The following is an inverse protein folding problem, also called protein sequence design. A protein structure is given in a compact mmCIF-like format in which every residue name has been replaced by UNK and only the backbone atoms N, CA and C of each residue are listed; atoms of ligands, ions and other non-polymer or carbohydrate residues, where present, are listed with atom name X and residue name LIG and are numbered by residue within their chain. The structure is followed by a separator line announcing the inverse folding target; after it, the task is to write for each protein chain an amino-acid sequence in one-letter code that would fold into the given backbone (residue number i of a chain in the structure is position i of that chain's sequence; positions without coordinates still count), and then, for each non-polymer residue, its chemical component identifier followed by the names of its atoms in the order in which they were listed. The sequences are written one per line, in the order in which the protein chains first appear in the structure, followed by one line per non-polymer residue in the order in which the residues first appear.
data_IF_938470836559
#
_entry.id   IF_938470836559
#
_cell.length_a   1.000
_cell.length_b   1.000
_cell.length_c   1.000
_cell.angle_alpha   90.00
_cell.angle_beta   90.00
_cell.angle_gamma   90.00
#
_symmetry.space_group_name_H-M   'P 1'
#
loop_
_entity.id
_entity.type
_entity.pdbx_description
1 polymer ?
#
# COMPACT_ATOMS: atom_id res chain seq x y z
N UNK A 1 16.66 4.22 11.81
CA UNK A 1 17.51 4.45 10.24
C UNK A 1 16.29 4.23 9.25
N UNK A 2 16.60 4.73 8.42
CA UNK A 2 15.68 4.37 6.87
C UNK A 2 16.44 3.06 6.37
N UNK A 3 15.90 2.10 6.17
CA UNK A 3 16.68 0.65 5.28
C UNK A 3 16.16 0.51 4.19
N UNK A 4 14.66 1.30 3.90
CA UNK A 4 14.36 0.99 2.59
C UNK A 4 13.50 2.10 1.99
N UNK A 5 13.55 2.50 0.27
CA UNK A 5 12.95 3.54 -0.23
C UNK A 5 11.79 2.85 -1.33
N UNK A 6 10.99 3.01 -1.18
CA UNK A 6 10.05 2.64 -2.89
C UNK A 6 9.28 3.85 -3.52
N UNK A 7 9.04 3.55 -4.45
CA UNK A 7 8.11 4.75 -5.35
C UNK A 7 7.28 3.97 -6.56
N UNK A 8 5.64 4.26 -6.84
CA UNK A 8 4.86 3.91 -7.61
C UNK A 8 4.23 4.78 -8.03
N UNK A 9 3.94 4.71 -9.38
CA UNK A 9 2.96 5.66 -10.05
C UNK A 9 2.15 5.11 -11.06
N UNK A 10 0.68 5.19 -10.63
CA UNK A 10 -0.40 4.38 -12.21
C UNK A 10 -1.20 5.43 -12.39
N UNK A 11 -1.70 4.80 -13.49
CA UNK A 11 -2.96 5.64 -14.49
C UNK A 11 -4.36 5.51 -13.53
N UNK A 12 -4.92 6.18 -12.96
CA UNK A 12 -6.19 6.10 -12.53
C UNK A 12 -7.23 4.86 -13.60
N UNK A 13 -7.21 5.50 -14.75
CA UNK A 13 -7.74 4.66 -15.53
C UNK A 13 -7.73 3.41 -16.09
N UNK A 14 -6.51 2.95 -15.67
CA UNK A 14 -6.07 1.83 -15.65
C UNK A 14 -6.21 0.92 -14.92
N UNK A 15 -6.50 1.15 -13.21
CA UNK A 15 -7.26 1.00 -12.34
C UNK A 15 -9.10 0.80 -12.69
N UNK A 16 -9.24 1.56 -12.79
CA UNK A 16 -10.87 1.53 -13.22
C UNK A 16 -10.96 0.34 -14.14
N UNK A 17 -10.51 0.61 -15.22
CA UNK A 17 -10.65 -0.68 -16.03
C UNK A 17 -10.77 -2.53 -15.60
N UNK A 18 -9.76 -2.57 -14.38
CA UNK A 18 -9.33 -3.64 -14.01
C UNK A 18 -10.69 -3.71 -13.02
N UNK A 19 -11.45 -3.14 -12.21
CA UNK A 19 -12.65 -2.85 -11.49
C UNK A 19 -13.86 -3.34 -12.36
N UNK A 20 -13.66 -2.34 -13.26
CA UNK A 20 -14.79 -2.53 -14.37
C UNK A 20 -14.73 -3.87 -15.16
N UNK A 21 -13.70 -4.39 -15.77
CA UNK A 21 -13.61 -5.96 -16.40
C UNK A 21 -13.92 -7.01 -15.52
N UNK A 22 -13.42 -6.93 -13.96
CA UNK A 22 -12.77 -7.84 -13.13
C UNK A 22 -14.06 -7.48 -11.88
N UNK A 23 -14.71 -6.48 -11.32
CA UNK A 23 -15.23 -6.24 -10.39
C UNK A 23 -14.77 -6.98 -8.81
N UNK A 24 -15.35 -7.60 -8.62
CA UNK A 24 -15.12 -7.82 -6.66
C UNK A 24 -13.80 -8.80 -6.94
N UNK A 25 -14.24 -9.75 -7.57
CA UNK A 25 -12.67 -10.52 -7.76
C UNK A 25 -11.84 -9.55 -8.31
N UNK A 26 -11.45 -8.45 -8.76
CA UNK A 26 -9.90 -8.02 -8.53
C UNK A 26 -9.94 -7.34 -7.21
N UNK A 27 -11.29 -6.37 -6.68
CA UNK A 27 -11.02 -6.09 -5.50
C UNK A 27 -10.57 -7.08 -4.26
N UNK A 28 -11.25 -7.90 -4.25
CA UNK A 28 -11.20 -9.01 -3.00
C UNK A 28 -9.53 -9.26 -3.28
N UNK A 29 -8.45 -9.48 -4.38
CA UNK A 29 -7.56 -9.90 -4.47
C UNK A 29 -6.69 -8.93 -4.52
N UNK A 30 -7.02 -7.78 -4.33
CA UNK A 30 -5.55 -7.04 -4.12
C UNK A 30 -6.15 -5.70 -2.98
N UNK A 31 -7.10 -6.21 -2.95
CA UNK A 31 -7.57 -4.73 -1.69
C UNK A 31 -8.21 -5.83 0.18
N UNK A 32 -7.78 -5.16 0.80
CA UNK A 32 -8.70 -5.71 2.23
C UNK A 32 -10.27 -5.11 2.73
N UNK A 33 -11.09 -5.99 3.16
CA UNK A 33 -12.30 -5.48 3.44
C UNK A 33 -12.49 -4.15 3.45
N UNK A 34 -11.42 -3.66 5.16
CA UNK A 34 -11.07 -2.25 5.41
C UNK A 34 -10.95 -0.96 4.16
N UNK A 35 -9.86 -1.59 2.90
CA UNK A 35 -10.08 -0.80 2.06
C UNK A 35 -11.14 -0.41 0.84
N UNK A 36 -11.52 -1.63 0.86
CA UNK A 36 -12.66 -1.76 -0.24
C UNK A 36 -14.06 -1.23 0.59
N UNK A 37 -14.02 -0.72 2.13
CA UNK A 37 -15.05 -0.24 1.85
C UNK A 37 -14.60 1.63 2.41
N UNK A 38 -13.68 1.76 2.87
CA UNK A 38 -13.38 2.97 2.35
C UNK A 38 -13.22 3.78 1.39
N UNK A 39 -13.00 2.90 0.16
CA UNK A 39 -12.77 3.58 -1.16
C UNK A 39 -14.18 3.59 -2.08
N UNK A 40 -15.28 2.82 -1.49
CA UNK A 40 -16.75 3.03 -1.62
C UNK A 40 -17.12 3.79 -1.23
N UNK A 41 -17.07 4.52 -0.09
CA UNK A 41 -17.81 5.58 0.35
C UNK A 41 -17.29 6.84 -0.52
N UNK A 42 -16.63 6.82 -1.23
CA UNK A 42 -16.10 7.76 -2.42
C UNK A 42 -16.51 8.48 -3.56
N UNK A 43 -17.25 9.68 -3.85
CA UNK A 43 -17.81 9.98 -5.23
C UNK A 43 -16.90 9.24 -6.33
N UNK A 44 -15.85 9.36 -5.95
CA UNK A 44 -15.41 8.41 -7.06
C UNK A 44 -13.87 7.69 -6.61
N UNK A 45 -14.20 6.85 -7.06
CA UNK A 45 -13.39 5.09 -6.08
C UNK A 45 -12.44 5.33 -6.73
N UNK A 46 -12.22 5.25 -8.11
CA UNK A 46 -11.36 4.43 -9.30
C UNK A 46 -9.62 5.39 -8.42
N UNK A 47 -9.42 6.51 -8.17
CA UNK A 47 -8.33 7.35 -7.59
C UNK A 47 -7.78 6.87 -6.58
N UNK A 48 -9.00 7.01 -5.53
CA UNK A 48 -8.70 6.16 -3.65
C UNK A 48 -8.38 4.91 -4.32
N UNK A 49 -8.39 3.50 -5.20
CA UNK A 49 -8.07 2.52 -5.50
C UNK A 49 -6.88 2.55 -6.03
N UNK A 50 -6.89 3.13 -6.79
CA UNK A 50 -5.37 3.39 -7.28
C UNK A 50 -4.02 4.13 -6.25
N UNK A 51 -4.46 4.86 -5.72
CA UNK A 51 -3.67 5.50 -4.61
C UNK A 51 -2.99 4.10 -3.95
N UNK A 52 -4.22 3.53 -3.50
CA UNK A 52 -3.60 1.85 -2.13
C UNK A 52 -3.11 1.30 -3.16
N UNK A 53 -3.20 0.74 -4.82
CA UNK A 53 -2.47 0.04 -5.11
C UNK A 53 -1.48 0.63 -5.18
N UNK A 54 -0.76 1.79 -5.75
CA UNK A 54 0.39 2.80 -5.85
C UNK A 54 0.96 2.13 -4.40
N UNK A 55 0.34 2.91 -2.97
CA UNK A 55 0.97 2.16 -1.65
C UNK A 55 1.37 0.94 -1.53
N UNK A 56 0.80 -0.15 -2.34
CA UNK A 56 0.53 -1.56 -2.15
C UNK A 56 2.28 -1.84 -2.95
N UNK A 57 2.38 -1.14 -3.98
CA UNK A 57 3.53 -1.43 -4.68
C UNK A 57 4.73 -0.68 -4.37
N UNK A 58 4.87 0.72 -3.75
CA UNK A 58 5.74 1.05 -3.34
C UNK A 58 6.47 0.54 -1.62
N UNK A 59 5.57 -0.04 -1.19
CA UNK A 59 5.71 -1.61 0.13
C UNK A 59 6.79 -1.94 -0.54
N UNK A 60 5.68 -2.77 -1.40
CA UNK A 60 6.68 -3.80 -2.42
C UNK A 60 8.18 -3.88 -2.67
N UNK A 61 8.54 -2.40 -2.85
CA UNK A 61 9.88 -1.83 -3.72
C UNK A 61 10.84 -2.12 -2.31
N UNK A 62 10.24 -1.03 -1.28
CA UNK A 62 10.81 -1.02 0.01
C UNK A 62 10.95 -2.81 0.56
N UNK A 63 10.25 -3.69 0.73
CA UNK A 63 10.55 -5.26 0.91
C UNK A 63 11.64 -5.94 -0.08
N UNK A 64 12.04 -5.62 -1.68
CA UNK A 64 12.52 -5.50 -2.50
C UNK A 64 12.48 -7.47 -3.13
N UNK A 65 11.20 -7.08 -2.73
CA UNK A 65 10.51 -9.21 -3.45
C UNK A 65 9.83 -9.11 -4.33
N UNK A 66 9.09 -7.71 -4.58
CA UNK A 66 8.06 -8.36 -5.35
C UNK A 66 7.13 -8.69 -5.12
N UNK A 67 5.85 -9.45 -5.53
CA UNK A 67 5.03 -10.13 -5.34
C UNK A 67 5.28 -12.01 -5.37
N UNK A 68 5.13 -12.46 -4.36
CA UNK A 68 5.85 -14.02 -3.97
C UNK A 68 5.01 -14.41 -3.26
N UNK A 69 4.90 -15.47 -3.06
CA UNK A 69 4.55 -16.63 -1.90
C UNK A 69 4.33 -16.19 0.01
N UNK A 70 5.45 -15.31 -0.25
CA UNK A 70 5.62 -14.70 0.88
C UNK A 70 5.39 -12.69 1.19
N UNK A 71 4.94 -12.50 0.08
CA UNK A 71 4.37 -11.17 0.07
C UNK A 71 3.04 -11.27 -1.11
N UNK A 72 2.37 -11.03 -0.24
CA UNK A 72 0.99 -10.70 -0.68
C UNK A 72 0.16 -9.22 -0.94
N UNK A 73 -0.69 -8.84 -1.89
CA UNK A 73 -1.82 -7.38 -1.76
C UNK A 73 -2.22 -7.31 -0.57
N UNK A 74 -3.15 -8.30 0.02
CA UNK A 74 -4.17 -8.33 1.10
C UNK A 74 -3.47 -8.18 2.51
N UNK A 75 -2.14 -8.37 2.77
CA UNK A 75 -0.70 -8.71 3.48
C UNK A 75 -0.66 -7.13 3.85
N UNK A 76 -0.44 -6.19 2.80
CA UNK A 76 -0.06 -4.67 3.20
C UNK A 76 -1.44 -4.03 3.07
N UNK A 77 -1.83 -3.37 4.06
CA UNK A 77 -3.25 -2.98 4.33
C UNK A 77 -2.27 -1.21 4.76
N UNK A 78 -3.55 -0.36 3.72
CA UNK A 78 -3.53 0.94 4.19
C UNK A 78 -4.75 1.47 5.06
N UNK A 79 -4.64 1.89 5.82
CA UNK A 79 -5.67 2.24 7.18
C UNK A 79 -5.71 3.78 6.93
N UNK A 80 -6.27 4.17 7.01
CA UNK A 80 -6.70 5.86 6.82
C UNK A 80 -6.87 5.88 7.87
N UNK A 81 -6.62 6.78 9.28
CA UNK A 81 -6.67 7.66 10.45
C UNK A 81 -7.43 8.20 10.70
N UNK A 82 -7.98 8.54 12.01
CA UNK A 82 -9.40 10.00 12.02
C UNK A 82 -8.93 10.83 10.99
N UNK A 83 -7.52 11.52 11.44
CA UNK A 83 -7.02 12.95 10.78
C UNK A 83 -6.70 12.71 9.14
N UNK A 84 -7.14 11.78 8.56
CA UNK A 84 -6.90 11.56 6.99
C UNK A 84 -5.62 10.93 6.88
N UNK A 85 -4.48 10.56 7.53
CA UNK A 85 -3.48 10.17 7.27
C UNK A 85 -3.31 8.76 7.11
N UNK A 86 -2.82 8.23 6.01
CA UNK A 86 -2.66 7.14 5.64
C UNK A 86 -1.46 6.07 6.51
N UNK A 87 -1.43 5.10 6.91
CA UNK A 87 -0.62 3.86 8.01
C UNK A 87 -0.39 3.01 6.90
N UNK A 88 0.61 2.48 7.09
CA UNK A 88 0.31 0.53 6.74
C UNK A 88 0.82 0.28 7.34
N UNK A 89 -0.23 -1.08 7.66
CA UNK A 89 -0.29 -2.36 8.57
C UNK A 89 -0.06 -4.13 7.86
N UNK A 90 1.20 -4.18 8.07
CA UNK A 90 1.51 -5.18 7.38
C UNK A 90 0.97 -6.47 8.18
N UNK A 91 0.60 -7.82 7.66
CA UNK A 91 0.50 -9.11 8.23
C UNK A 91 0.79 -10.36 7.75
N UNK A 92 0.56 -10.93 8.22
CA UNK A 92 0.98 -12.62 7.98
C UNK A 92 2.52 -12.70 7.83
N UNK A 93 2.54 -13.08 6.51
CA UNK A 93 3.81 -13.55 5.95
C UNK A 93 4.74 -12.26 5.58
N UNK A 94 3.97 -11.66 4.87
CA UNK A 94 4.49 -9.90 4.76
C UNK A 94 5.04 -9.49 5.64
N UNK A 95 4.65 -9.88 7.07
CA UNK A 95 4.82 -8.63 8.21
C UNK A 95 6.58 -9.63 8.19
N UNK A 96 6.57 -11.03 8.76
CA UNK A 96 8.05 -12.22 8.94
C UNK A 96 8.91 -11.77 7.70
N UNK A 97 8.17 -11.30 6.36
CA UNK A 97 9.33 -10.78 5.76
C UNK A 97 10.09 -9.30 6.39
N UNK A 98 9.29 -8.73 6.82
CA UNK A 98 9.25 -6.87 6.66
C UNK A 98 10.63 -7.43 8.11
N UNK A 99 10.14 -8.09 8.92
CA UNK A 99 10.71 -8.47 10.12
C UNK A 99 12.23 -9.05 10.18
N UNK A 100 12.38 -9.97 8.87
CA UNK A 100 14.11 -10.16 8.79
C UNK A 100 14.44 -9.47 7.82
N UNK A 101 13.83 -8.86 7.39
CA UNK A 101 14.55 -7.59 6.51
C UNK A 101 15.12 -6.04 7.54
N UNK A 102 14.88 -6.17 8.86
CA UNK A 102 15.30 -5.13 9.85
C UNK A 102 14.17 -4.43 9.73
N UNK A 103 13.06 -3.85 9.09
CA UNK A 103 11.79 -3.13 9.13
C UNK A 103 10.52 -3.51 9.65
N UNK A 104 10.62 -2.14 10.93
CA UNK A 104 10.04 -2.53 11.64
C UNK A 104 8.94 -1.50 11.38
N UNK A 105 9.01 -0.82 10.72
CA UNK A 105 7.87 0.27 10.45
C UNK A 105 7.67 0.46 8.81
N UNK A 106 6.84 0.93 8.34
CA UNK A 106 6.67 1.61 6.86
C UNK A 106 5.91 2.74 6.62
N UNK A 107 6.29 3.73 6.85
CA UNK A 107 5.60 5.17 6.58
C UNK A 107 5.51 5.52 4.90
N UNK A 108 4.43 6.16 4.82
CA UNK A 108 3.34 5.91 3.05
C UNK A 108 3.32 7.53 3.02
N UNK A 109 3.28 7.91 1.83
CA UNK A 109 2.47 9.12 1.26
C UNK A 109 1.44 8.69 -0.13
N UNK A 110 0.65 9.46 -0.01
CA UNK A 110 0.51 9.20 -1.35
C UNK A 110 -0.88 10.02 -1.64
N UNK A 111 -0.63 10.25 -3.16
CA UNK A 111 -1.04 11.37 -4.04
C UNK A 111 -1.98 11.27 -5.36
N UNK A 112 -3.06 11.91 -5.17
CA UNK A 112 -3.74 11.68 -6.63
C UNK A 112 -4.05 12.88 -7.51
N UNK A 113 -4.21 12.70 -8.34
CA UNK A 113 -4.94 14.07 -9.85
C UNK A 113 -6.14 12.98 -10.27
N UNK A 114 -6.47 13.74 -10.98
CA UNK A 114 -7.62 12.79 -12.00
C UNK A 114 -7.07 11.89 -12.81
N UNK A 115 -5.86 12.12 -13.09
CA UNK A 115 -5.21 10.90 -14.16
C UNK A 115 -3.81 9.63 -13.72
N UNK A 116 -3.50 10.12 -12.73
CA UNK A 116 -2.70 9.48 -11.52
C UNK A 116 -3.23 9.34 -10.58
N UNK A 117 -2.20 8.45 -9.73
CA UNK A 117 -1.95 8.48 -8.33
C UNK A 117 -0.57 7.77 -7.98
N UNK A 118 0.11 8.20 -6.98
CA UNK A 118 1.64 7.82 -6.51
C UNK A 118 1.48 7.65 -5.22
N UNK A 119 2.40 6.89 -4.60
CA UNK A 119 2.69 6.51 -3.52
C UNK A 119 4.16 6.76 -3.52
N UNK A 120 4.74 7.34 -2.14
CA UNK A 120 6.09 6.53 -1.50
C UNK A 120 6.32 6.24 -0.18
N UNK A 121 7.20 5.51 0.00
CA UNK A 121 7.08 4.48 0.84
C UNK A 121 8.35 4.63 1.56
N UNK A 122 8.49 3.92 3.23
CA UNK A 122 9.81 4.36 3.80
C UNK A 122 9.96 3.23 4.62
N UNK A 123 10.90 2.39 4.07
CA UNK A 123 11.01 1.40 5.59
C UNK A 123 12.25 1.81 6.37
N UNK A 124 11.65 1.68 7.48
CA UNK A 124 12.61 1.95 8.64
C UNK A 124 12.97 1.06 10.09
N UNK A 125 14.23 0.76 10.75
CA UNK A 125 14.57 0.73 11.91
C UNK A 125 13.43 0.43 12.95
N UNK A 126 14.08 -0.12 13.95
CA UNK A 126 12.82 0.19 15.31
C UNK A 126 13.78 1.55 16.20
N UNK A 127 12.60 2.08 16.15
CA UNK A 127 12.78 3.52 17.11
C UNK A 127 13.85 3.00 17.88
N UNK A 128 14.08 1.93 19.15
CA UNK A 128 14.39 1.76 20.24
C UNK A 128 15.61 1.71 20.10
N UNK A 129 16.51 1.38 18.77
CA UNK A 129 17.88 1.56 18.17
C UNK A 129 18.38 2.31 18.06
N UNK A 130 17.71 3.73 18.09
CA UNK A 130 18.15 5.28 17.70
C UNK A 130 19.05 5.07 18.62
N UNK A 131 19.97 5.86 18.18
CA UNK A 131 21.53 6.13 19.04
C UNK A 131 21.40 7.27 19.65
N UNK A 132 20.48 8.19 19.51
CA UNK A 132 20.12 9.77 20.64
C UNK A 132 18.80 9.34 21.10
#
# INVERSE_FOLDING_TARGET
MIVGLGTDIVEVERIAKMIADHGDHFLERVFTPGEIAHCRERKESAPHYAGRWAAKEAVMKVLGTGFTTDVGWTDIEVVTQPNGRPIIVLHGSTRETATRLGIADVLVSISHTKNYATATAIGVTDNNVMPF
#
